data_IF_889016150372
#
_entry.id   IF_889016150372
#
_cell.length_a   1.000
_cell.length_b   1.000
_cell.length_c   1.000
_cell.angle_alpha   90.00
_cell.angle_beta   90.00
_cell.angle_gamma   90.00
#
_symmetry.space_group_name_H-M   'P 1'
#
loop_
_entity.id
_entity.type
_entity.pdbx_description
1 polymer ?
#
# COMPACT_ATOMS: atom_id res chain seq x y z
N UNK A 1 14.85 20.22 32.57
CA UNK A 1 13.52 19.08 31.76
C UNK A 1 12.86 19.95 30.66
N UNK A 2 12.88 19.33 29.47
CA UNK A 2 12.27 19.91 28.57
C UNK A 2 10.45 20.22 28.77
N UNK A 3 10.41 21.56 28.49
CA UNK A 3 9.04 22.18 28.21
C UNK A 3 8.22 21.42 27.35
N UNK A 4 7.04 21.05 28.28
CA UNK A 4 5.69 20.16 27.64
C UNK A 4 5.66 20.61 26.10
N UNK A 5 5.64 21.74 25.53
CA UNK A 5 5.51 22.80 24.27
C UNK A 5 6.52 21.79 23.23
N UNK A 6 7.83 21.87 23.99
CA UNK A 6 8.97 21.11 23.51
C UNK A 6 8.68 19.62 22.65
N UNK A 7 8.37 19.10 23.98
CA UNK A 7 7.89 17.86 23.73
C UNK A 7 6.88 17.40 22.43
N UNK A 8 5.87 18.17 22.81
CA UNK A 8 4.36 18.13 22.01
C UNK A 8 5.32 18.53 20.40
N UNK A 9 6.09 19.10 20.11
CA UNK A 9 6.31 19.94 19.04
C UNK A 9 7.08 18.63 18.26
N UNK A 10 8.06 18.43 19.18
CA UNK A 10 8.92 16.89 18.83
C UNK A 10 7.87 16.08 18.32
N UNK A 11 7.23 15.32 19.32
CA UNK A 11 6.27 14.44 18.93
C UNK A 11 5.55 14.51 17.36
N UNK A 12 5.05 15.80 16.95
CA UNK A 12 4.30 15.94 16.06
C UNK A 12 4.94 15.82 14.95
N UNK A 13 6.33 16.46 15.06
CA UNK A 13 7.29 16.49 13.89
C UNK A 13 8.16 15.19 13.35
N UNK A 14 7.74 14.45 14.15
CA UNK A 14 7.81 12.75 14.31
C UNK A 14 7.18 11.97 13.42
N UNK A 15 5.84 12.28 14.18
CA UNK A 15 4.83 11.46 13.31
C UNK A 15 4.36 11.74 11.83
N UNK A 16 4.59 13.52 11.58
CA UNK A 16 4.70 13.91 10.18
C UNK A 16 5.67 13.23 9.38
N UNK A 17 7.23 13.35 10.11
CA UNK A 17 8.42 12.56 8.86
C UNK A 17 7.87 11.19 8.59
N UNK A 18 7.00 10.12 9.66
CA UNK A 18 6.77 9.10 9.16
C UNK A 18 6.01 8.42 9.06
N UNK A 19 4.44 9.63 8.62
CA UNK A 19 3.52 9.75 7.74
C UNK A 19 3.92 9.91 6.16
N UNK A 20 4.65 10.98 6.06
CA UNK A 20 5.93 11.05 5.13
C UNK A 20 6.72 10.09 4.39
N UNK A 21 7.19 9.12 5.38
CA UNK A 21 7.77 7.96 4.82
C UNK A 21 6.79 7.12 4.64
N UNK A 22 5.63 6.77 4.78
CA UNK A 22 4.52 6.00 4.81
C UNK A 22 4.13 6.57 3.70
N UNK A 23 3.56 7.33 3.06
CA UNK A 23 3.30 8.10 1.97
C UNK A 23 3.70 7.59 0.84
N UNK A 24 5.38 8.17 1.00
CA UNK A 24 6.61 7.67 -0.25
C UNK A 24 6.16 5.94 -0.34
N UNK A 25 6.42 5.42 0.42
CA UNK A 25 6.69 3.78 -0.10
C UNK A 25 4.76 3.29 -0.09
N UNK A 26 3.96 3.90 0.80
CA UNK A 26 2.56 3.35 -0.09
C UNK A 26 2.38 4.12 -1.59
N UNK A 27 2.65 4.84 -1.88
CA UNK A 27 2.58 5.57 -3.49
C UNK A 27 3.66 5.12 -4.72
N UNK A 28 4.74 4.30 -3.71
CA UNK A 28 5.42 3.04 -4.68
C UNK A 28 4.77 2.00 -5.00
N UNK A 29 4.10 1.50 -3.96
CA UNK A 29 3.20 0.54 -3.72
C UNK A 29 2.26 0.31 -5.13
N UNK A 30 1.38 1.47 -5.30
CA UNK A 30 0.69 2.25 -5.99
C UNK A 30 1.27 2.31 -7.12
N UNK A 31 2.18 2.60 -7.63
CA UNK A 31 2.95 3.02 -9.00
C UNK A 31 3.53 1.71 -9.33
N UNK A 32 3.88 0.98 -8.96
CA UNK A 32 4.71 -0.43 -9.50
C UNK A 32 3.41 -1.77 -9.65
N UNK A 33 2.27 -1.73 -8.54
CA UNK A 33 1.28 -2.32 -9.43
C UNK A 33 0.35 -1.51 -10.38
N UNK A 34 0.35 -0.20 -10.68
CA UNK A 34 -0.04 0.10 -12.20
C UNK A 34 1.11 0.00 -13.59
N UNK A 35 2.32 -0.19 -13.11
CA UNK A 35 3.28 -0.15 -14.11
C UNK A 35 2.68 -1.95 -14.53
N UNK A 36 2.62 -2.98 -13.46
CA UNK A 36 2.44 -4.35 -13.83
C UNK A 36 0.70 -5.01 -13.73
N UNK A 37 0.44 -3.38 -14.00
CA UNK A 37 -1.32 -4.58 -13.96
C UNK A 37 -2.03 -3.04 -15.13
N UNK A 38 -2.02 -3.52 -16.43
CA UNK A 38 -2.49 -2.97 -17.52
C UNK A 38 -4.05 -2.49 -17.33
N UNK A 39 -4.59 -1.08 -17.03
CA UNK A 39 -5.81 -1.16 -16.97
C UNK A 39 -6.15 -0.45 -18.12
N UNK A 40 -5.65 -0.66 -19.44
CA UNK A 40 -5.94 -0.63 -20.47
C UNK A 40 -5.14 -0.87 -21.17
N UNK A 41 -4.63 -2.74 -21.68
CA UNK A 41 -3.95 -3.10 -23.14
C UNK A 41 -5.43 -3.11 -24.58
N UNK A 42 -4.86 -2.63 -25.50
CA UNK A 42 -5.50 -3.05 -26.76
C UNK A 42 -5.83 -4.11 -27.17
N UNK A 43 -5.42 -5.19 -26.22
CA UNK A 43 -6.05 -6.46 -26.04
C UNK A 43 -6.48 -7.38 -25.12
N UNK A 44 -6.91 -6.51 -24.22
CA UNK A 44 -8.19 -6.77 -23.08
C UNK A 44 -7.15 -6.73 -21.05
N UNK A 45 -7.93 -6.46 -20.51
CA UNK A 45 -7.34 -6.39 -18.95
C UNK A 45 -6.33 -7.65 -18.27
N UNK A 46 -5.04 -8.11 -18.88
CA UNK A 46 -4.22 -8.75 -18.34
C UNK A 46 -4.11 -9.00 -16.60
N UNK A 47 -4.85 -9.41 -16.04
CA UNK A 47 -4.35 -9.27 -14.75
C UNK A 47 -3.44 -10.78 -14.45
N UNK A 48 -1.95 -10.62 -14.32
CA UNK A 48 -0.99 -12.21 -13.88
C UNK A 48 -1.22 -11.96 -12.41
N UNK A 49 -2.22 -11.90 -11.86
CA UNK A 49 -2.65 -12.29 -10.02
C UNK A 49 -3.31 -13.95 -9.89
N UNK A 50 -3.08 -14.53 -9.32
CA UNK A 50 -4.01 -15.61 -9.16
C UNK A 50 -3.87 -16.62 -10.84
N UNK A 51 -3.44 -16.79 -11.33
CA UNK A 51 -3.13 -17.49 -12.32
C UNK A 51 -3.20 -18.79 -12.28
N UNK A 52 -4.30 -19.75 -12.75
CA UNK A 52 -4.56 -21.06 -12.70
C UNK A 52 -3.84 -21.74 -14.00
N UNK A 53 -3.73 -23.13 -14.02
CA UNK A 53 -3.06 -24.11 -15.07
C UNK A 53 -3.46 -23.72 -16.05
N UNK A 54 -5.18 -23.69 -16.58
CA UNK A 54 -5.85 -23.50 -17.88
C UNK A 54 -5.09 -22.42 -18.55
N UNK A 55 -5.26 -21.25 -17.42
CA UNK A 55 -5.16 -19.78 -17.91
C UNK A 55 -3.34 -19.32 -18.35
N UNK A 56 -2.38 -20.20 -17.39
CA UNK A 56 -1.06 -20.36 -18.00
C UNK A 56 -0.80 -21.18 -19.28
N UNK A 57 -1.28 -22.32 -19.34
CA UNK A 57 -1.37 -22.61 -20.59
C UNK A 57 -1.97 -21.60 -22.04
N UNK A 58 -3.26 -20.91 -21.90
CA UNK A 58 -3.76 -20.13 -22.64
C UNK A 58 -3.01 -19.21 -23.38
N UNK A 59 -1.93 -18.48 -22.03
CA UNK A 59 -1.26 -17.25 -22.30
C UNK A 59 0.36 -17.67 -22.81
N UNK A 60 0.50 -19.17 -23.21
CA UNK A 60 1.60 -20.11 -23.52
C UNK A 60 1.27 -20.16 -25.32
N UNK A 61 0.20 -20.80 -24.96
CA UNK A 61 -0.56 -21.09 -26.88
C UNK A 61 -0.79 -19.91 -27.41
N UNK A 62 -1.07 -18.80 -26.79
CA UNK A 62 -1.24 -17.36 -27.76
C UNK A 62 0.16 -16.75 -28.30
N UNK A 63 1.52 -16.91 -27.10
CA UNK A 63 3.12 -16.03 -27.22
C UNK A 63 3.49 -17.08 -28.44
N UNK A 64 3.46 -18.80 -28.39
CA UNK A 64 4.31 -19.47 -29.04
C UNK A 64 3.42 -20.37 -30.06
N UNK A 65 2.36 -20.52 -30.07
CA UNK A 65 1.70 -21.81 -30.95
C UNK A 65 0.63 -21.35 -32.28
N UNK A 66 -0.05 -20.12 -32.24
CA UNK A 66 -1.44 -19.40 -32.47
C UNK A 66 -0.96 -17.99 -32.30
N UNK A 67 -1.36 -16.83 -32.76
CA UNK A 67 -1.86 -15.61 -32.19
C UNK A 67 -3.40 -15.65 -32.39
N UNK A 68 -4.00 -16.28 -31.37
CA UNK A 68 -5.20 -16.90 -31.45
C UNK A 68 -5.29 -15.23 -30.35
N UNK A 69 -6.34 -14.53 -31.17
CA UNK A 69 -7.00 -13.52 -30.12
C UNK A 69 -7.83 -13.84 -28.66
N UNK A 70 -6.80 -14.01 -27.98
CA UNK A 70 -6.74 -14.92 -26.57
C UNK A 70 -7.69 -13.63 -25.53
N UNK A 71 -8.99 -13.38 -25.29
CA UNK A 71 -9.58 -12.30 -24.24
C UNK A 71 -8.75 -12.29 -23.28
N UNK A 72 -7.86 -11.62 -22.79
CA UNK A 72 -7.13 -11.94 -21.82
C UNK A 72 -7.79 -11.49 -20.08
N UNK A 73 -9.09 -11.19 -20.27
CA UNK A 73 -10.01 -10.97 -19.26
C UNK A 73 -10.23 -12.13 -17.32
N UNK A 74 -9.43 -12.14 -17.38
CA UNK A 74 -9.10 -13.12 -16.35
C UNK A 74 -8.51 -12.24 -14.75
N UNK A 75 -9.39 -12.60 -14.21
CA UNK A 75 -8.81 -12.19 -12.29
C UNK A 75 -8.65 -10.92 -12.10
N UNK A 76 -9.36 -10.23 -13.25
CA UNK A 76 -9.51 -8.15 -13.32
C UNK A 76 -10.02 -8.12 -12.14
N UNK A 77 -10.97 -8.66 -11.34
CA UNK A 77 -11.97 -8.18 -10.34
C UNK A 77 -11.03 -8.24 -8.87
N UNK A 78 -9.78 -8.62 -8.65
CA UNK A 78 -8.72 -8.89 -8.10
C UNK A 78 -7.51 -8.10 -8.22
N UNK A 79 -7.33 -8.10 -9.25
CA UNK A 79 -6.41 -6.64 -9.72
C UNK A 79 -7.11 -5.66 -9.10
N UNK A 80 -8.17 -5.06 -9.89
CA UNK A 80 -9.35 -4.08 -9.63
C UNK A 80 -9.11 -4.05 -7.99
N UNK A 81 -9.11 -4.71 -7.13
CA UNK A 81 -9.55 -4.46 -6.12
C UNK A 81 -8.13 -4.25 -5.29
N UNK A 82 -7.08 -4.99 -5.77
CA UNK A 82 -6.07 -4.40 -5.29
C UNK A 82 -5.04 -3.22 -5.21
N UNK A 83 -5.52 -2.43 -6.89
CA UNK A 83 -5.14 -1.31 -7.12
C UNK A 83 -6.33 -0.35 -6.50
N UNK A 84 -7.56 -0.50 -6.27
CA UNK A 84 -8.10 0.38 -5.74
C UNK A 84 -7.63 0.57 -3.87
N UNK A 85 -7.59 -0.38 -3.02
CA UNK A 85 -7.07 -0.48 -1.87
C UNK A 85 -5.59 0.15 -2.15
N UNK A 86 -4.48 0.57 -2.66
CA UNK A 86 -3.42 1.02 -2.37
C UNK A 86 -3.64 2.24 -3.13
N UNK A 87 -4.58 2.36 -3.82
CA UNK A 87 -5.09 4.00 -4.21
C UNK A 87 -5.48 4.51 -2.86
N UNK A 88 -6.49 4.02 -2.26
CA UNK A 88 -7.55 4.25 -0.93
C UNK A 88 -6.22 4.53 0.32
N UNK A 89 -5.53 3.70 0.10
CA UNK A 89 -4.52 3.97 1.40
C UNK A 89 -4.23 5.09 0.95
N UNK A 90 -3.15 4.89 -0.09
CA UNK A 90 -2.33 6.26 -0.61
C UNK A 90 -3.39 7.92 -0.32
N UNK A 91 -4.13 7.91 -0.42
CA UNK A 91 -5.13 9.03 0.24
C UNK A 91 -5.28 9.11 1.33
N UNK A 92 -5.52 8.07 2.19
CA UNK A 92 -5.48 7.84 3.51
C UNK A 92 -4.43 8.76 4.36
N UNK A 93 -3.67 8.32 3.47
CA UNK A 93 -2.04 8.56 4.18
C UNK A 93 -1.82 10.17 3.82
N UNK A 94 -2.35 10.51 2.58
CA UNK A 94 -1.83 11.81 1.56
C UNK A 94 -2.49 12.82 2.66
N UNK A 95 -4.16 12.40 3.20
CA UNK A 95 -5.17 13.36 4.33
C UNK A 95 -4.07 13.54 5.38
N UNK A 96 -3.93 12.57 6.34
CA UNK A 96 -3.60 12.58 7.58
C UNK A 96 -1.95 13.05 7.22
N UNK A 97 -1.29 13.22 6.73
CA UNK A 97 -0.04 14.03 5.78
C UNK A 97 -0.34 15.46 6.20
N UNK A 98 -1.22 15.70 5.08
CA UNK A 98 -1.65 17.38 5.12
C UNK A 98 -2.34 17.75 6.51
N UNK A 99 -3.40 16.73 6.99
CA UNK A 99 -3.35 17.79 8.90
C UNK A 99 -2.00 17.56 9.87
N UNK A 100 -1.30 16.83 9.11
CA UNK A 100 0.01 16.72 10.43
C UNK A 100 0.56 18.31 9.88
N UNK A 101 0.75 18.47 8.44
CA UNK A 101 1.80 19.19 8.34
C UNK A 101 1.24 20.86 8.69
N UNK A 102 -0.18 20.77 8.54
CA UNK A 102 -0.95 21.93 9.37
C UNK A 102 -1.08 22.19 10.83
N UNK A 103 -0.72 21.14 11.06
CA UNK A 103 -0.27 21.08 12.31
C UNK A 103 0.83 21.71 12.90
N UNK A 104 2.16 20.89 12.12
CA UNK A 104 3.32 21.61 12.52
C UNK A 104 3.40 22.89 12.11
N UNK A 105 3.36 23.59 10.79
CA UNK A 105 3.56 24.64 9.99
C UNK A 105 3.01 25.79 11.03
N UNK A 106 1.03 25.76 11.42
CA UNK A 106 0.67 26.93 11.47
C UNK A 106 0.97 27.20 13.37
N UNK A 107 1.29 26.01 14.00
CA UNK A 107 1.46 25.40 15.22
C UNK A 107 -0.28 25.44 15.80
N UNK A 108 -1.25 25.10 14.85
CA UNK A 108 -3.19 24.91 15.38
C UNK A 108 -2.33 23.79 16.40
N UNK A 109 -3.02 23.76 17.64
CA UNK A 109 -3.61 22.54 18.33
C UNK A 109 -5.07 22.51 17.66
N UNK A 110 -5.19 21.21 16.92
CA UNK A 110 -6.62 21.27 16.42
C UNK A 110 -6.90 20.57 17.76
N UNK A 111 -7.91 21.28 18.84
CA UNK A 111 -9.06 20.71 19.72
C UNK A 111 -10.27 20.46 19.20
N UNK A 112 -10.34 19.71 17.95
CA UNK A 112 -11.55 19.62 17.84
C UNK A 112 -12.17 17.78 17.94
N UNK A 113 -12.40 17.41 18.62
CA UNK A 113 -12.69 15.98 19.32
C UNK A 113 -13.16 15.06 17.96
N UNK A 114 -13.92 15.74 16.80
CA UNK A 114 -14.25 15.53 15.80
C UNK A 114 -12.90 15.19 14.84
N UNK A 115 -12.16 15.89 14.78
CA UNK A 115 -10.77 15.74 13.84
C UNK A 115 -10.03 14.54 14.22
N UNK A 116 -9.86 14.65 15.54
CA UNK A 116 -9.08 13.46 16.04
C UNK A 116 -9.86 12.13 15.84
N UNK A 117 -11.20 11.63 16.26
CA UNK A 117 -11.46 10.59 15.23
C UNK A 117 -11.63 10.67 13.96
N UNK A 118 -11.83 11.59 13.36
CA UNK A 118 -11.34 11.40 11.41
C UNK A 118 -10.09 10.89 11.10
N UNK A 119 -9.17 11.04 12.31
CA UNK A 119 -7.77 11.40 12.45
C UNK A 119 -7.71 9.34 12.22
N UNK A 120 -7.46 8.96 13.67
CA UNK A 120 -7.72 7.69 13.64
C UNK A 120 -8.55 6.48 12.77
N UNK A 121 -9.70 7.01 12.12
CA UNK A 121 -10.54 6.27 10.63
C UNK A 121 -9.54 6.25 9.98
N UNK A 122 -9.00 7.68 9.56
CA UNK A 122 -7.69 7.13 8.68
C UNK A 122 -6.32 6.55 8.38
N UNK A 123 -6.21 5.76 9.81
CA UNK A 123 -4.87 5.35 10.20
C UNK A 123 -5.49 3.86 9.87
N UNK A 124 -6.51 3.33 10.51
CA UNK A 124 -7.09 2.53 10.52
C UNK A 124 -7.95 1.83 8.81
N UNK A 125 -8.03 2.40 8.33
CA UNK A 125 -8.65 2.55 6.73
C UNK A 125 -7.44 2.47 5.87
N UNK A 126 -6.25 3.09 5.90
CA UNK A 126 -4.90 3.03 5.65
C UNK A 126 -4.17 1.64 6.09
N UNK A 127 -4.23 1.64 7.27
CA UNK A 127 -3.61 0.09 7.28
C UNK A 127 -4.27 -0.71 6.67
N UNK A 128 -6.08 -1.06 6.88
CA UNK A 128 -6.43 -2.29 6.36
C UNK A 128 -5.90 -2.10 5.26
N UNK A 129 -6.35 -1.07 3.79
CA UNK A 129 -6.25 -0.80 2.36
C UNK A 129 -4.87 -1.68 2.10
N UNK A 130 -3.93 -1.23 2.88
CA UNK A 130 -2.67 -1.63 2.30
C UNK A 130 -2.44 -3.03 2.61
N UNK A 131 -3.25 -4.02 3.86
CA UNK A 131 -2.75 -4.93 4.28
C UNK A 131 -3.78 -5.92 3.16
N UNK A 132 -4.62 -5.31 2.76
CA UNK A 132 -5.66 -5.81 1.63
C UNK A 132 -4.71 -6.28 0.09
N UNK A 133 -3.81 -4.93 0.05
CA UNK A 133 -3.25 -4.78 -1.39
C UNK A 133 -2.16 -5.78 -1.08
N UNK A 134 -1.27 -5.60 -0.03
CA UNK A 134 0.02 -6.53 0.55
C UNK A 134 -0.46 -8.04 0.04
N UNK A 135 -1.55 -8.18 0.66
CA UNK A 135 -1.97 -9.96 0.67
C UNK A 135 -2.47 -10.68 -0.86
N UNK A 136 -3.52 -9.60 -1.32
CA UNK A 136 -3.99 -9.94 -2.70
C UNK A 136 -2.39 -10.14 -3.61
N UNK A 137 -1.69 -9.05 -3.56
CA UNK A 137 -0.46 -9.51 -4.37
C UNK A 137 0.27 -10.22 -4.15
N UNK A 138 0.96 -10.49 -3.12
CA UNK A 138 1.70 -11.72 -2.18
C UNK A 138 1.32 -13.06 -2.58
N UNK A 139 0.04 -13.48 -2.15
CA UNK A 139 -0.42 -14.48 -2.45
C UNK A 139 -1.14 -14.73 -4.36
N UNK A 140 -1.59 -13.71 -4.77
CA UNK A 140 -1.72 -14.14 -6.23
C UNK A 140 -0.37 -13.79 -6.91
N UNK A 141 0.42 -13.33 -7.19
CA UNK A 141 1.78 -13.22 -7.57
C UNK A 141 2.47 -15.16 -7.15
N UNK A 142 2.21 -15.60 -5.73
CA UNK A 142 2.85 -17.06 -5.64
C UNK A 142 2.17 -18.19 -6.20
N UNK A 143 0.39 -17.36 -6.43
CA UNK A 143 0.40 -18.80 -6.81
C UNK A 143 0.37 -18.52 -8.29
N UNK A 144 0.45 -17.69 -9.18
CA UNK A 144 1.32 -17.42 -10.49
C UNK A 144 2.39 -18.70 -10.57
N UNK A 145 3.37 -18.05 -10.23
CA UNK A 145 4.47 -18.68 -9.92
C UNK A 145 4.90 -20.06 -9.94
N UNK A 146 4.07 -20.04 -8.74
CA UNK A 146 3.73 -21.89 -8.70
C UNK A 146 3.47 -22.56 -9.93
N UNK A 147 2.23 -22.04 -10.67
CA UNK A 147 1.57 -22.74 -11.54
C UNK A 147 2.60 -22.25 -13.12
N UNK A 148 3.39 -21.45 -13.35
CA UNK A 148 4.28 -21.94 -14.37
C UNK A 148 5.14 -22.37 -13.87
N UNK A 149 5.90 -22.19 -12.72
CA UNK A 149 6.75 -23.75 -12.38
C UNK A 149 6.36 -25.07 -12.82
N UNK A 150 5.23 -25.19 -12.28
CA UNK A 150 4.64 -27.23 -12.43
C UNK A 150 4.31 -26.98 -14.25
N UNK A 151 4.64 -25.93 -14.70
CA UNK A 151 4.19 -26.14 -16.45
C UNK A 151 5.75 -25.98 -16.99
N UNK A 152 6.33 -25.44 -17.07
CA UNK A 152 7.93 -25.52 -17.31
C UNK A 152 8.55 -27.01 -17.33
N UNK A 153 8.04 -27.75 -15.92
CA UNK A 153 8.24 -29.07 -15.77
C UNK A 153 7.59 -30.09 -16.81
N UNK A 154 6.91 -29.53 -17.61
CA UNK A 154 5.90 -30.53 -18.88
C UNK A 154 6.87 -30.46 -19.57
N UNK A 155 7.00 -31.67 -20.33
CA UNK A 155 8.27 -31.91 -21.51
C UNK A 155 7.68 -31.17 -22.72
N UNK A 156 6.89 -30.71 -23.00
CA UNK A 156 5.37 -29.89 -23.90
C UNK A 156 5.94 -28.16 -23.52
N UNK A 157 6.55 -28.05 -22.85
CA UNK A 157 6.58 -26.62 -22.51
C UNK A 157 7.96 -26.26 -21.76
N UNK A 158 8.88 -26.96 -22.17
CA UNK A 158 10.31 -27.10 -21.72
C UNK A 158 10.74 -25.49 -21.58
N UNK A 159 10.95 -25.27 -23.00
CA UNK A 159 11.47 -24.32 -23.64
C UNK A 159 11.20 -22.88 -22.54
N UNK A 160 9.87 -23.09 -22.20
CA UNK A 160 9.27 -21.75 -22.00
C UNK A 160 9.95 -21.09 -20.30
N UNK A 161 10.29 -20.21 -20.60
CA UNK A 161 11.12 -19.07 -19.28
C UNK A 161 10.06 -18.44 -18.62
N UNK A 162 9.80 -18.45 -16.90
CA UNK A 162 8.91 -17.92 -16.46
C UNK A 162 9.30 -16.97 -15.50
N UNK A 163 9.64 -15.67 -15.06
CA UNK A 163 10.91 -15.52 -14.18
C UNK A 163 9.78 -14.84 -13.00
N UNK A 164 9.74 -15.25 -11.63
CA UNK A 164 9.06 -14.91 -10.51
C UNK A 164 9.65 -13.68 -10.12
N UNK A 165 10.94 -13.41 -10.25
CA UNK A 165 11.81 -12.25 -9.68
C UNK A 165 12.45 -11.40 -10.59
N UNK A 166 11.83 -11.12 -11.78
CA UNK A 166 12.39 -9.75 -12.72
C UNK A 166 11.46 -9.34 -13.93
N UNK A 167 12.57 -9.58 -14.70
CA UNK A 167 11.10 -9.21 -16.08
C UNK A 167 11.09 -10.28 -17.13
N UNK A 168 9.83 -10.36 -17.40
CA UNK A 168 9.22 -11.66 -18.03
C UNK A 168 10.32 -11.20 -19.60
N UNK A 169 10.59 -12.46 -20.24
CA UNK A 169 11.39 -12.56 -21.76
C UNK A 169 10.40 -12.02 -22.65
N UNK A 170 11.24 -11.32 -23.82
CA UNK A 170 10.18 -11.19 -24.38
C UNK A 170 10.03 -11.88 -25.91
N UNK A 171 8.78 -12.54 -25.63
CA UNK A 171 8.10 -13.56 -26.27
C UNK A 171 7.44 -12.94 -27.86
N UNK A 172 7.74 -11.31 -28.05
CA UNK A 172 6.75 -10.61 -28.58
C UNK A 172 5.15 -9.98 -27.87
N UNK A 173 4.75 -10.18 -27.05
CA UNK A 173 4.11 -9.45 -26.38
C UNK A 173 3.73 -8.72 -25.95
N UNK A 174 2.57 -7.85 -26.18
CA UNK A 174 2.75 -6.54 -26.19
C UNK A 174 3.34 -5.87 -24.85
N UNK A 175 2.37 -7.02 -23.72
CA UNK A 175 2.42 -6.66 -22.20
C UNK A 175 3.12 -7.80 -20.99
N UNK A 176 4.28 -7.03 -20.65
CA UNK A 176 5.22 -7.86 -19.73
C UNK A 176 5.07 -7.77 -18.52
N UNK A 177 4.43 -8.65 -17.68
CA UNK A 177 5.00 -8.56 -15.95
C UNK A 177 6.41 -8.39 -15.61
N UNK A 178 6.47 -7.73 -14.32
CA UNK A 178 7.68 -7.78 -13.82
C UNK A 178 7.23 -8.45 -12.38
N UNK A 179 7.84 -10.04 -12.70
CA UNK A 179 7.61 -10.16 -10.75
C UNK A 179 8.20 -9.35 -9.83
N UNK A 180 9.75 -9.33 -9.87
CA UNK A 180 10.38 -8.14 -9.21
C UNK A 180 9.65 -6.71 -8.89
N UNK A 181 8.90 -6.53 -9.57
CA UNK A 181 7.80 -4.85 -8.83
C UNK A 181 6.89 -5.25 -8.38
N UNK A 182 5.93 -6.95 -9.12
CA UNK A 182 5.29 -7.04 -7.97
C UNK A 182 5.47 -7.50 -6.15
N UNK A 183 6.51 -8.24 -6.13
CA UNK A 183 7.11 -8.34 -4.77
C UNK A 183 7.81 -6.80 -4.26
N UNK A 184 8.73 -5.71 -5.33
CA UNK A 184 8.33 -4.72 -4.72
C UNK A 184 7.44 -3.78 -4.23
N UNK A 185 5.98 -3.78 -4.66
CA UNK A 185 4.53 -3.30 -4.03
C UNK A 185 4.38 -4.17 -2.84
N UNK A 186 4.22 -5.43 -2.84
CA UNK A 186 3.77 -6.12 -1.41
C UNK A 186 5.37 -5.46 -0.39
N UNK A 187 6.03 -5.79 -0.79
CA UNK A 187 7.27 -4.89 0.24
C UNK A 187 6.72 -3.55 1.25
N UNK A 188 6.20 -2.51 -0.15
CA UNK A 188 6.50 -1.02 -0.34
C UNK A 188 5.02 -1.13 0.55
N UNK A 189 3.89 -2.07 0.31
CA UNK A 189 2.57 -1.98 1.50
C UNK A 189 3.15 -2.57 2.54
N UNK A 190 3.72 -3.33 2.70
CA UNK A 190 4.23 -3.93 4.01
C UNK A 190 4.86 -2.79 5.02
N UNK A 191 5.83 -2.32 4.43
CA UNK A 191 6.57 -1.26 4.83
C UNK A 191 5.39 -0.04 5.14
N UNK A 192 5.03 0.39 4.49
CA UNK A 192 3.55 1.15 4.68
C UNK A 192 2.85 0.86 5.80
N UNK A 193 2.40 -0.26 6.35
CA UNK A 193 1.69 -0.54 7.15
C UNK A 193 2.28 0.02 8.19
N UNK A 194 4.16 -0.59 8.36
CA UNK A 194 4.47 -0.78 9.93
C UNK A 194 4.95 0.85 10.06
N UNK A 195 4.94 1.52 9.24
CA UNK A 195 5.50 3.16 9.76
C UNK A 195 3.80 3.70 9.82
N UNK A 196 2.84 3.44 9.30
CA UNK A 196 1.52 3.72 9.65
C UNK A 196 1.29 3.42 11.25
N UNK A 197 1.54 2.35 11.45
CA UNK A 197 1.10 1.73 12.84
C UNK A 197 1.94 2.66 13.80
N UNK A 198 3.72 2.97 13.75
CA UNK A 198 4.57 3.56 14.32
C UNK A 198 3.81 5.27 14.52
N UNK A 199 3.68 5.82 13.30
CA UNK A 199 2.51 6.97 13.18
C UNK A 199 1.52 7.18 14.36
N UNK A 200 0.65 5.92 14.30
CA UNK A 200 -0.86 6.49 14.86
C UNK A 200 0.10 5.74 15.99
N UNK A 201 0.78 5.36 17.13
CA UNK A 201 1.67 5.45 18.55
C UNK A 201 2.40 6.51 18.24
N UNK A 202 2.29 7.29 17.83
CA UNK A 202 3.02 9.34 17.91
C UNK A 202 2.14 9.75 18.07
N UNK A 203 0.96 9.38 17.44
CA UNK A 203 0.12 10.49 17.55
C UNK A 203 -1.11 10.33 19.21
N UNK A 204 -1.12 8.90 19.33
CA UNK A 204 -2.06 8.65 20.28
C UNK A 204 -1.17 8.86 21.52
N UNK A 205 0.10 8.98 21.74
CA UNK A 205 1.30 9.33 22.66
C UNK A 205 1.12 11.08 22.60
N UNK A 206 1.01 11.51 21.91
CA UNK A 206 0.34 13.32 21.27
C UNK A 206 -0.78 13.34 22.23
N UNK A 207 -1.77 12.91 21.95
CA UNK A 207 -2.86 13.24 22.71
C UNK A 207 -2.88 12.82 23.72
N UNK A 208 -2.87 11.40 24.30
CA UNK A 208 -2.39 11.65 26.53
C UNK A 208 -1.58 12.55 26.80
N UNK A 209 -0.41 13.16 26.24
CA UNK A 209 0.07 13.74 26.89
C UNK A 209 -0.59 15.67 26.67
N UNK A 210 -1.25 15.56 25.68
CA UNK A 210 -1.74 16.91 25.63
C UNK A 210 -3.31 17.27 26.53
N UNK A 211 -3.56 15.75 27.02
CA UNK A 211 -5.19 15.60 27.94
C UNK A 211 -4.09 15.77 29.36
N UNK A 212 -2.74 15.37 29.75
CA UNK A 212 -2.19 15.75 31.17
C UNK A 212 -2.14 16.86 31.37
N UNK A 213 -1.55 17.89 30.18
CA UNK A 213 -1.33 19.09 30.27
C UNK A 213 -2.55 19.87 30.61
N UNK A 214 -3.64 19.60 30.30
CA UNK A 214 -5.26 20.06 30.22
C UNK A 214 -5.59 20.14 31.80
N UNK A 215 -5.29 18.71 32.18
CA UNK A 215 -5.70 18.49 33.55
C UNK A 215 -4.98 19.21 34.93
N UNK A 216 -3.61 19.53 33.85
CA UNK A 216 -2.79 19.96 35.41
C UNK A 216 -3.26 21.45 35.64
N UNK A 217 -3.30 22.64 34.53
CA UNK A 217 -3.68 23.72 34.14
C UNK A 217 -5.47 23.94 35.02
N UNK A 218 -6.17 22.92 35.23
CA UNK A 218 -7.42 23.19 35.68
C UNK A 218 -7.14 23.12 36.71
N UNK A 219 -6.45 22.30 37.68
CA UNK A 219 -5.91 22.10 38.93
C UNK A 219 -5.38 23.26 39.65
N UNK A 220 -4.25 23.61 38.93
CA UNK A 220 -3.51 25.03 39.59
C UNK A 220 -4.57 26.51 39.72
N UNK A 221 -5.36 26.15 38.37
CA UNK A 221 -6.64 27.41 38.14
C UNK A 221 -7.79 27.32 39.63
N UNK A 222 -7.86 25.78 39.96
CA UNK A 222 -8.94 25.90 41.38
C UNK A 222 -8.25 25.99 42.41
N UNK A 223 -6.71 25.51 41.95
CA UNK A 223 -5.75 25.89 43.79
C UNK A 223 -5.73 27.24 43.86
N UNK A 224 -6.00 28.21 43.02
CA UNK A 224 -5.71 29.93 43.02
C UNK A 224 -6.36 30.47 42.81
N UNK A 225 -7.87 29.95 42.91
CA UNK A 225 -9.21 30.72 43.48
C UNK A 225 -9.74 30.52 44.84
N UNK A 226 -9.41 29.45 45.32
CA UNK A 226 -9.56 28.99 46.86
C UNK A 226 -8.63 29.25 48.04
#
# INVERSE_FOLDING_TARGET
MPTAALVKQVLSLATFVTLLLSLVVAGTSLGLLQANLPTQSAYGEACFLFINYPQAVSIIQSAFVNPILVDFNFNSSTCKLSIASAFIATICLALLTAFQLCSVSFQINVKTLIANIIQVGFFVGSILFLFISMVVVSAGWRKTCDTFKIITQQPQYHDVVFKCNGEQPNYGLSYRPNGGEFIGAAVCAALGILFTIVALVLFIVKQIKSKDDYKHVVKMNEEQLN
#
